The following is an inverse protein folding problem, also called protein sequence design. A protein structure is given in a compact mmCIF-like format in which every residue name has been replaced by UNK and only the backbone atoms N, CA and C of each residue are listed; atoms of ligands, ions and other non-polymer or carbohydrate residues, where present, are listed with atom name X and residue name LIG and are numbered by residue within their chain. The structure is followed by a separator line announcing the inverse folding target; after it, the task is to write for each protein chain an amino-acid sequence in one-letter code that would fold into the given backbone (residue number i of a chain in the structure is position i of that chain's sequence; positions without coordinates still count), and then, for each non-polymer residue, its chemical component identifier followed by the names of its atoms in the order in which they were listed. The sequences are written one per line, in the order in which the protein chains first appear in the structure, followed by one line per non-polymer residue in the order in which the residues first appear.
data_IF_614900943770
#
_entry.id   IF_614900943770
#
_cell.length_a   1.000
_cell.length_b   1.000
_cell.length_c   1.000
_cell.angle_alpha   90.00
_cell.angle_beta   90.00
_cell.angle_gamma   90.00
#
_symmetry.space_group_name_H-M   'P 1'
#
loop_
_entity.id
_entity.type
_entity.pdbx_description
1 polymer ?
#
# COMPACT_ATOMS: atom_id res chain seq x y z
N UNK A 1 18.65 -19.07 4.17
CA UNK A 1 17.73 -20.16 3.56
C UNK A 1 16.53 -19.01 2.14
N UNK A 2 16.66 -19.35 1.33
CA UNK A 2 16.43 -18.49 0.19
C UNK A 2 14.37 -19.22 0.36
N UNK A 3 13.53 -18.11 1.30
CA UNK A 3 12.14 -17.48 1.80
C UNK A 3 11.84 -18.48 0.35
N UNK A 4 10.97 -19.44 0.96
CA UNK A 4 10.10 -20.07 -0.60
C UNK A 4 8.82 -19.21 -0.84
N UNK A 5 8.45 -18.34 -0.38
CA UNK A 5 7.40 -17.20 -0.54
C UNK A 5 6.83 -17.00 -2.13
N UNK A 6 5.62 -17.23 -2.49
CA UNK A 6 5.98 -16.60 -4.03
C UNK A 6 6.32 -14.73 -4.11
N UNK A 7 6.89 -14.84 -5.51
CA UNK A 7 6.85 -13.35 -5.55
C UNK A 7 5.86 -12.97 -6.74
N UNK A 8 5.64 -11.97 -6.58
CA UNK A 8 4.63 -11.22 -7.13
C UNK A 8 5.56 -9.79 -8.15
N UNK A 9 5.78 -9.90 -9.21
CA UNK A 9 6.28 -8.76 -10.44
C UNK A 9 5.65 -8.07 -10.41
N UNK A 10 5.60 -6.67 -9.23
CA UNK A 10 4.87 -5.47 -10.38
C UNK A 10 5.18 -4.66 -11.17
N UNK A 11 6.38 -4.95 -11.31
CA UNK A 11 7.11 -4.41 -12.98
C UNK A 11 8.22 -5.46 -13.45
N UNK A 12 8.64 -5.68 -14.80
CA UNK A 12 9.60 -6.60 -15.66
C UNK A 12 11.40 -5.97 -14.97
N UNK A 13 11.08 -4.42 -14.93
CA UNK A 13 12.47 -4.40 -14.35
C UNK A 13 12.42 -3.83 -12.73
N UNK A 14 11.72 -4.54 -12.25
CA UNK A 14 12.21 -4.35 -10.83
C UNK A 14 13.78 -4.95 -10.34
N UNK A 15 13.71 -3.82 -9.56
CA UNK A 15 15.61 -3.74 -9.34
C UNK A 15 15.12 -4.24 -7.28
N UNK A 16 14.67 -3.94 -6.95
CA UNK A 16 13.94 -3.98 -5.69
C UNK A 16 13.16 -5.38 -5.55
N UNK A 17 13.49 -6.30 -4.30
CA UNK A 17 12.47 -7.20 -4.01
C UNK A 17 12.23 -7.09 -2.51
N UNK A 18 11.19 -6.35 -1.81
CA UNK A 18 10.44 -6.07 -0.90
C UNK A 18 10.35 -7.92 0.12
N UNK A 19 10.91 -8.15 0.78
CA UNK A 19 10.77 -9.53 1.07
C UNK A 19 9.73 -9.28 2.89
N UNK A 20 8.73 -9.38 2.50
CA UNK A 20 7.52 -9.80 3.74
C UNK A 20 7.35 -10.81 4.23
N UNK A 21 6.39 -11.06 5.53
CA UNK A 21 6.23 -11.75 6.22
C UNK A 21 6.03 -13.05 5.66
N UNK A 22 4.98 -12.87 4.41
CA UNK A 22 4.25 -14.13 4.02
C UNK A 22 4.28 -14.13 2.33
N UNK A 23 5.02 -12.85 1.57
CA UNK A 23 4.99 -12.97 0.32
C UNK A 23 6.47 -11.82 -0.28
N UNK A 24 6.79 -11.87 -1.02
CA UNK A 24 7.94 -11.09 -2.16
C UNK A 24 7.12 -10.22 -3.01
N UNK A 25 7.77 -8.93 -3.09
CA UNK A 25 7.42 -7.79 -4.29
C UNK A 25 8.37 -7.29 -4.71
N UNK A 26 8.34 -7.98 -6.02
CA UNK A 26 9.74 -7.23 -6.91
C UNK A 26 8.98 -5.81 -7.47
N UNK A 27 9.22 -4.80 -7.37
CA UNK A 27 9.34 -3.26 -7.40
C UNK A 27 10.40 -2.49 -8.05
N UNK A 28 10.11 -1.43 -8.25
CA UNK A 28 10.70 -0.50 -8.90
C UNK A 28 11.01 0.32 -7.86
N UNK A 29 12.86 0.59 -7.69
CA UNK A 29 12.88 1.35 -6.71
C UNK A 29 12.64 2.75 -6.81
N UNK A 30 12.98 3.42 -8.36
CA UNK A 30 12.52 4.70 -9.09
C UNK A 30 11.41 5.61 -8.30
N UNK A 31 9.98 4.23 -8.80
CA UNK A 31 8.75 4.87 -8.20
C UNK A 31 8.18 4.85 -6.90
N UNK A 32 8.90 3.82 -6.32
CA UNK A 32 8.75 4.30 -4.90
C UNK A 32 9.53 5.10 -3.67
N UNK A 33 10.95 5.62 -4.71
CA UNK A 33 11.70 6.85 -4.02
C UNK A 33 10.90 7.92 -4.50
N UNK A 34 9.99 7.95 -5.54
CA UNK A 34 9.52 9.29 -6.22
C UNK A 34 7.40 9.19 -5.38
N UNK A 35 7.81 8.76 -5.05
CA UNK A 35 6.15 8.44 -4.66
C UNK A 35 6.38 8.52 -2.71
N UNK A 36 7.47 8.17 -2.54
CA UNK A 36 7.51 7.97 -0.46
C UNK A 36 8.90 8.65 -0.29
N UNK A 37 9.38 9.33 0.75
CA UNK A 37 10.27 10.13 1.31
C UNK A 37 11.07 8.81 1.77
N UNK A 38 9.96 8.04 2.64
CA UNK A 38 10.43 7.01 3.09
C UNK A 38 11.63 6.23 2.75
N UNK A 39 10.95 5.63 1.56
CA UNK A 39 11.55 4.54 0.58
C UNK A 39 12.88 5.04 -0.31
N UNK A 40 12.67 6.62 -0.72
CA UNK A 40 13.85 7.55 -0.77
C UNK A 40 14.74 7.05 -0.36
N UNK A 41 14.53 7.59 1.14
CA UNK A 41 15.89 7.38 2.23
C UNK A 41 16.19 6.12 2.21
N UNK A 42 15.41 4.98 2.42
CA UNK A 42 16.00 3.59 2.67
C UNK A 42 16.49 3.37 1.61
N UNK A 43 16.43 3.59 0.06
CA UNK A 43 17.38 2.89 -1.07
C UNK A 43 18.70 4.46 -1.58
N UNK A 44 18.61 5.17 -0.71
CA UNK A 44 19.99 6.05 -0.99
C UNK A 44 20.87 5.56 -0.53
N UNK A 45 21.81 6.44 -0.57
CA UNK A 45 23.71 5.69 -0.48
C UNK A 45 23.75 5.82 0.99
N UNK A 46 23.47 6.65 1.84
CA UNK A 46 23.37 6.75 3.25
C UNK A 46 22.85 5.39 4.43
N UNK A 47 22.35 4.54 3.75
CA UNK A 47 21.67 3.41 3.96
C UNK A 47 22.42 2.29 3.15
N UNK A 48 22.84 1.43 4.39
CA UNK A 48 23.17 0.30 4.15
C UNK A 48 22.39 -0.62 2.43
N UNK A 49 21.49 -0.47 2.74
CA UNK A 49 20.78 -0.94 1.51
C UNK A 49 20.80 -0.35 0.33
N UNK A 50 21.23 0.85 0.29
CA UNK A 50 21.54 1.90 -0.83
C UNK A 50 23.34 1.48 -1.06
N UNK A 51 24.06 1.38 -0.54
CA UNK A 51 25.51 1.34 -0.83
C UNK A 51 25.72 0.35 -2.11
N UNK A 52 24.65 -0.46 -2.45
CA UNK A 52 24.89 -1.38 -3.79
C UNK A 52 23.82 -1.09 -4.50
N UNK A 53 25.07 -0.95 -6.03
CA UNK A 53 24.14 -0.82 -7.65
C UNK A 53 22.66 -1.57 -7.48
N UNK A 54 21.79 -1.17 -7.77
CA UNK A 54 20.36 -1.78 -7.83
C UNK A 54 20.11 -1.92 -9.26
N UNK A 55 19.53 -3.51 -9.81
CA UNK A 55 19.65 -3.40 -11.28
C UNK A 55 18.42 -4.64 -11.47
N UNK A 56 18.23 -4.79 -12.34
CA UNK A 56 16.98 -5.50 -12.77
C UNK A 56 17.76 -6.57 -12.47
N UNK A 57 18.62 -7.37 -13.22
CA UNK A 57 19.08 -8.47 -13.56
C UNK A 57 20.01 -8.82 -11.92
N UNK A 58 19.58 -8.16 -10.99
CA UNK A 58 19.92 -8.97 -9.55
C UNK A 58 19.86 -7.64 -8.80
N UNK A 59 17.95 -7.97 -8.16
CA UNK A 59 17.16 -7.60 -7.85
C UNK A 59 17.48 -7.43 -6.10
N UNK A 60 18.12 -6.41 -5.68
CA UNK A 60 18.21 -6.21 -4.07
C UNK A 60 16.99 -6.60 -3.48
N UNK A 61 17.22 -7.73 -2.66
CA UNK A 61 16.30 -7.88 -1.27
C UNK A 61 16.00 -6.94 -0.29
N UNK A 62 14.81 -6.48 0.53
CA UNK A 62 14.84 -5.94 1.43
C UNK A 62 14.10 -6.12 2.45
N UNK A 63 14.17 -6.85 3.61
CA UNK A 63 13.45 -7.41 4.78
C UNK A 63 12.39 -6.53 5.35
N UNK A 64 11.21 -6.63 4.89
CA UNK A 64 10.14 -5.85 5.79
C UNK A 64 9.27 -6.46 6.54
N UNK A 65 9.80 -7.45 7.52
CA UNK A 65 9.08 -8.28 8.31
C UNK A 65 7.82 -8.22 9.48
N UNK A 66 8.12 -6.81 9.36
CA UNK A 66 6.93 -5.98 10.48
C UNK A 66 5.82 -5.20 9.62
N UNK A 67 5.72 -5.62 8.35
CA UNK A 67 4.68 -4.87 7.59
C UNK A 67 3.43 -6.04 6.70
N UNK A 68 2.24 -5.60 7.08
CA UNK A 68 1.30 -6.53 6.87
C UNK A 68 1.52 -6.80 4.99
N UNK A 69 1.55 -7.75 4.70
CA UNK A 69 1.83 -8.49 3.63
C UNK A 69 0.82 -8.20 2.48
N UNK A 70 -0.55 -7.87 2.65
CA UNK A 70 -1.31 -7.56 1.94
C UNK A 70 -1.83 -6.20 1.71
N UNK A 71 -1.73 -5.43 2.67
CA UNK A 71 -1.61 -3.88 2.99
C UNK A 71 -0.39 -3.70 2.42
N UNK A 72 0.75 -3.91 2.17
CA UNK A 72 2.14 -3.83 1.55
C UNK A 72 2.11 -3.63 -0.03
N UNK A 73 1.45 -4.68 -0.48
CA UNK A 73 0.87 -5.55 -1.65
C UNK A 73 -0.22 -4.42 -2.17
N UNK A 74 -1.10 -3.59 -1.68
CA UNK A 74 -2.06 -3.37 -2.34
C UNK A 74 -1.53 -2.00 -2.53
N UNK A 75 -0.61 -1.49 -1.65
CA UNK A 75 0.44 0.26 -1.30
C UNK A 75 1.45 0.31 -2.63
N UNK A 76 1.71 -0.91 -2.96
CA UNK A 76 2.78 -0.99 -4.41
C UNK A 76 2.20 -1.15 -5.54
N UNK A 77 1.03 -1.71 -5.70
CA UNK A 77 -0.12 -2.26 -6.87
C UNK A 77 -0.30 -0.48 -7.04
N UNK A 78 -1.00 0.05 -6.17
CA UNK A 78 -1.57 1.72 -6.37
C UNK A 78 -0.10 2.67 -6.78
N UNK A 79 0.34 2.38 -6.00
CA UNK A 79 2.21 3.47 -6.43
C UNK A 79 3.00 2.93 -7.86
N UNK A 80 2.50 1.81 -8.30
CA UNK A 80 2.92 1.68 -9.68
C UNK A 80 2.01 1.70 -10.61
N UNK A 81 0.65 2.59 -10.18
CA UNK A 81 -0.50 2.59 -11.26
C UNK A 81 -1.56 1.15 -11.77
N UNK A 82 -0.97 0.19 -11.23
CA UNK A 82 -1.60 -1.11 -11.97
C UNK A 82 -2.52 -1.49 -10.59
N UNK A 83 -3.20 -2.44 -10.94
CA UNK A 83 -4.10 -3.01 -10.02
C UNK A 83 -3.61 -5.03 -9.85
N UNK A 84 -3.90 -5.34 -8.61
CA UNK A 84 -3.17 -6.90 -8.60
C UNK A 84 -4.50 -7.71 -9.35
N UNK A 85 -4.01 -8.37 -9.77
CA UNK A 85 -4.72 -9.34 -11.13
C UNK A 85 -5.31 -10.81 -10.24
N UNK A 86 -4.49 -10.54 -9.00
CA UNK A 86 -5.18 -11.62 -8.15
C UNK A 86 -6.24 -11.53 -6.82
N UNK A 87 -6.94 -9.39 -6.94
CA UNK A 87 -7.73 -9.01 -6.40
C UNK A 87 -9.20 -8.63 -7.47
N UNK A 88 -9.85 -9.68 -8.06
CA UNK A 88 -10.62 -9.67 -8.76
C UNK A 88 -11.86 -8.71 -8.32
N UNK A 89 -11.59 -8.67 -6.68
CA UNK A 89 -13.20 -8.12 -6.27
C UNK A 89 -12.56 -6.55 -5.27
N UNK A 90 -13.09 -5.00 -5.59
CA UNK A 90 -12.76 -3.89 -4.62
C UNK A 90 -12.57 -4.93 -3.08
N UNK A 91 -12.27 -3.88 -2.27
CA UNK A 91 -12.58 -4.57 -0.85
C UNK A 91 -14.09 -4.09 -0.39
N UNK A 92 -14.84 -4.87 0.40
CA UNK A 92 -16.11 -4.83 0.73
C UNK A 92 -15.87 -3.91 1.81
N UNK A 93 -15.82 -2.66 2.42
CA UNK A 93 -15.44 -1.68 3.00
C UNK A 93 -17.09 -1.50 4.01
N UNK A 94 -18.02 -2.16 3.78
CA UNK A 94 -19.05 -2.49 4.63
C UNK A 94 -18.84 -3.33 5.64
N UNK A 95 -18.16 -4.31 4.93
CA UNK A 95 -17.66 -5.57 6.62
C UNK A 95 -16.32 -4.79 6.94
N UNK A 96 -16.63 -4.97 8.63
CA UNK A 96 -15.90 -4.85 9.27
C UNK A 96 -14.45 -5.17 8.87
N UNK A 97 -13.56 -6.41 8.00
CA UNK A 97 -12.76 -7.20 7.83
C UNK A 97 -11.94 -5.94 6.53
N UNK A 98 -13.21 -5.50 5.94
CA UNK A 98 -12.40 -5.26 4.50
C UNK A 98 -12.38 -3.59 5.15
N UNK A 99 -13.09 -2.89 5.99
CA UNK A 99 -12.50 -1.17 6.44
C UNK A 99 -11.33 -1.77 7.23
N UNK A 100 -11.19 -2.86 7.91
CA UNK A 100 -9.83 -2.64 8.61
C UNK A 100 -8.78 -2.72 7.92
N UNK A 101 -8.75 -4.12 6.51
CA UNK A 101 -8.13 -4.13 6.17
C UNK A 101 -7.30 -2.49 4.80
N UNK A 102 -8.67 -1.64 4.53
CA UNK A 102 -7.95 -0.64 4.21
C UNK A 102 -7.54 0.44 5.32
N UNK A 103 -7.68 0.33 6.72
CA UNK A 103 -6.86 1.09 7.88
C UNK A 103 -5.73 0.62 7.87
N UNK A 104 -5.40 -0.33 7.74
CA UNK A 104 -4.06 -0.99 7.92
C UNK A 104 -3.12 -0.59 6.90
N UNK A 105 -3.78 -0.84 4.98
CA UNK A 105 -3.03 0.06 3.87
C UNK A 105 -2.86 1.32 4.26
N UNK A 106 -4.01 2.33 4.83
CA UNK A 106 -3.64 3.78 4.94
C UNK A 106 -2.85 3.96 6.34
N UNK A 107 -2.27 3.54 7.03
CA UNK A 107 -1.27 3.51 8.29
C UNK A 107 -0.08 3.34 7.80
N UNK A 108 -0.36 2.13 6.71
CA UNK A 108 0.81 1.32 5.90
C UNK A 108 1.80 3.08 5.28
N UNK A 109 0.74 3.48 4.74
CA UNK A 109 0.93 4.84 3.53
C UNK A 109 1.35 5.79 4.46
N UNK A 110 0.77 6.08 5.42
CA UNK A 110 1.37 6.91 6.71
C UNK A 110 2.89 6.91 7.35
N UNK A 111 2.74 5.41 7.52
CA UNK A 111 4.69 5.02 7.60
C UNK A 111 5.57 5.25 6.85
N UNK A 112 5.08 5.23 5.61
CA UNK A 112 6.00 5.57 4.52
C UNK A 112 5.77 6.60 3.65
N UNK A 113 5.43 7.43 4.79
CA UNK A 113 5.35 9.18 4.23
C UNK A 113 4.57 9.40 2.75
N UNK A 114 3.46 8.55 2.42
CA UNK A 114 3.42 8.46 0.88
C UNK A 114 1.75 8.32 0.98
N UNK A 115 1.09 8.89 1.84
CA UNK A 115 -0.35 9.45 1.77
C UNK A 115 -0.90 10.39 0.74
N UNK A 116 0.30 11.29 0.61
CA UNK A 116 -0.26 12.73 -0.30
C UNK A 116 -0.51 11.55 -2.13
N UNK A 117 0.68 10.89 -1.87
CA UNK A 117 0.78 10.19 -3.17
C UNK A 117 -0.49 9.12 -3.42
N UNK A 118 -0.78 8.79 -2.19
CA UNK A 118 -2.16 7.81 -2.41
C UNK A 118 -3.16 8.60 -2.65
N UNK A 119 -3.51 9.82 -2.21
CA UNK A 119 -4.49 10.54 -2.74
C UNK A 119 -4.50 11.76 -4.00
N UNK A 120 -3.20 11.77 -4.63
CA UNK A 120 -2.74 12.02 -6.02
C UNK A 120 -3.09 10.72 -6.80
N UNK A 121 -2.85 9.83 -6.78
CA UNK A 121 -3.11 8.58 -7.74
C UNK A 121 -4.45 8.42 -7.86
N UNK A 122 -5.42 8.23 -6.53
CA UNK A 122 -6.95 8.27 -6.95
C UNK A 122 -7.50 10.11 -6.11
N UNK A 123 -8.03 9.95 -6.78
CA UNK A 123 -8.77 11.37 -6.80
C UNK A 123 -9.97 10.99 -5.68
N UNK A 124 -10.10 10.00 -5.50
CA UNK A 124 -10.98 9.37 -4.03
C UNK A 124 -10.73 7.58 -3.97
N UNK A 125 -9.72 8.20 -2.68
CA UNK A 125 -8.85 6.68 -2.43
C UNK A 125 -9.69 5.32 -1.82
N UNK A 126 -10.93 5.99 -1.54
CA UNK A 126 -11.81 4.74 -0.72
C UNK A 126 -12.19 4.22 -2.21
N UNK A 127 -12.05 4.92 -3.68
CA UNK A 127 -13.08 4.21 -4.61
C UNK A 127 -11.96 3.23 -5.56
N UNK A 128 -10.49 3.33 -5.31
CA UNK A 128 -9.83 2.65 -6.07
C UNK A 128 -9.54 1.37 -5.40
N UNK A 129 -10.03 1.18 -3.39
CA UNK A 129 -10.03 0.29 -2.77
C UNK A 129 -11.26 -0.54 -2.76
N UNK A 130 -12.32 0.12 -2.68
CA UNK A 130 -13.22 -0.22 -2.67
C UNK A 130 -14.61 0.46 -3.02
N UNK A 131 -15.84 -0.21 -3.09
CA UNK A 131 -16.89 0.10 -3.88
C UNK A 131 -17.12 1.86 -2.87
N UNK A 132 -17.43 2.62 -2.80
CA UNK A 132 -18.05 3.77 -1.66
C UNK A 132 -19.98 3.50 -1.63
N UNK A 133 -20.42 3.16 -2.68
CA UNK A 133 -22.04 2.68 -2.85
C UNK A 133 -21.90 1.21 -1.75
N UNK A 134 -21.37 0.24 -1.21
CA UNK A 134 -21.63 -0.40 -0.92
C UNK A 134 -21.27 -0.38 0.99
N UNK A 135 -21.36 1.32 1.20
CA UNK A 135 -21.31 1.98 2.62
C UNK A 135 -23.19 2.36 2.13
N UNK A 136 -23.51 1.76 3.24
CA UNK A 136 -25.05 2.11 3.31
C UNK A 136 -25.26 1.46 4.70
N UNK A 137 -26.90 1.87 5.54
CA UNK A 137 -27.58 1.69 6.44
C UNK A 137 -27.22 0.28 6.87
N UNK A 138 -26.94 -0.40 6.47
CA UNK A 138 -26.51 -1.79 6.85
C UNK A 138 -24.98 -2.18 7.19
N UNK A 139 -24.27 -1.28 7.05
CA UNK A 139 -22.80 -0.91 7.48
C UNK A 139 -22.35 -0.93 8.98
N UNK A 140 -21.60 -2.16 9.49
CA UNK A 140 -21.60 -1.90 10.77
C UNK A 140 -20.75 -0.44 11.46
N UNK A 141 -21.00 -0.23 12.76
CA UNK A 141 -20.42 0.78 13.30
C UNK A 141 -18.66 1.00 13.82
N UNK A 142 -18.57 -0.56 13.51
CA UNK A 142 -17.19 -0.75 13.79
C UNK A 142 -17.00 -0.39 12.39
N UNK A 143 -17.02 -0.93 11.31
CA UNK A 143 -16.72 -0.68 9.76
C UNK A 143 -16.28 1.04 9.39
N UNK A 144 -17.54 1.70 10.01
CA UNK A 144 -17.42 3.09 9.95
C UNK A 144 -16.33 3.60 10.00
N UNK A 145 -16.34 3.13 11.78
CA UNK A 145 -14.85 3.44 12.76
C UNK A 145 -13.85 3.42 12.27
N UNK A 146 -13.56 2.26 11.51
CA UNK A 146 -11.90 1.93 10.26
C UNK A 146 -12.05 2.90 9.42
N UNK A 147 -13.51 3.12 8.63
CA UNK A 147 -13.15 3.87 7.58
C UNK A 147 -13.01 5.79 8.25
N UNK A 148 -13.94 5.81 9.35
CA UNK A 148 -13.21 7.17 9.56
C UNK A 148 -11.57 7.78 9.77
N UNK A 149 -11.02 6.43 10.59
CA UNK A 149 -9.26 6.61 11.19
C UNK A 149 -8.97 6.14 9.89
N UNK A 150 -8.69 5.56 9.14
CA UNK A 150 -8.57 5.69 7.85
C UNK A 150 -8.47 6.99 6.49
N UNK A 151 -9.26 7.41 7.01
CA UNK A 151 -9.84 8.41 5.77
C UNK A 151 -8.96 9.93 7.00
N UNK A 152 -8.90 10.07 8.56
CA UNK A 152 -8.15 10.48 9.07
C UNK A 152 -6.48 10.56 8.55
N UNK A 153 -6.00 9.27 8.71
CA UNK A 153 -4.58 9.22 8.26
C UNK A 153 -4.12 9.38 7.16
N UNK A 154 -5.26 9.41 5.85
CA UNK A 154 -4.75 9.98 4.65
C UNK A 154 -4.79 11.32 4.34
N UNK A 155 -5.53 11.89 5.47
CA UNK A 155 -5.95 14.05 5.35
C UNK A 155 -6.89 14.07 4.58
N UNK A 156 -7.57 13.07 4.40
CA UNK A 156 -8.56 13.10 2.96
C UNK A 156 -10.11 13.46 4.43
N UNK A 157 -9.70 14.91 4.04
CA UNK A 157 -10.69 16.23 4.14
C UNK A 157 -12.18 15.79 3.55
N UNK A 158 -12.15 15.55 2.56
CA UNK A 158 -13.64 15.82 1.71
C UNK A 158 -14.40 14.09 2.08
N UNK A 159 -13.41 12.94 2.28
CA UNK A 159 -14.65 11.55 2.71
C UNK A 159 -14.89 11.54 3.99
N UNK A 160 -13.48 12.45 5.03
CA UNK A 160 -13.75 12.48 6.80
C UNK A 160 -14.68 12.88 6.98
N UNK A 161 -15.36 14.27 6.34
CA UNK A 161 -16.37 14.97 6.04
C UNK A 161 -17.97 14.29 6.09
N UNK A 162 -17.75 13.50 4.59
CA UNK A 162 -19.10 12.50 4.62
C UNK A 162 -19.25 11.33 5.82
N UNK A 163 -18.38 10.89 6.60
CA UNK A 163 -18.95 10.17 7.61
C UNK A 163 -19.22 10.44 9.25
N UNK A 164 -18.49 12.25 8.86
CA UNK A 164 -19.10 12.69 10.56
C UNK A 164 -19.75 13.97 10.30
N UNK A 165 -20.50 13.98 9.34
CA UNK A 165 -21.37 15.00 8.68
C UNK A 165 -22.41 14.63 8.76
#
# INVERSE_FOLDING_TARGET
MASSFPIYELTSNGDVVLTLRFTRLRVSSAILSTASPVFREMFGPNFLVGQNLYSPRNPKEIPLPEDDSNAMMRLCYLLHHQRDPSDSSPLNVSSTQGAKEFLTMAELADKYGCSHSVNMVSAEPLSYFADPSAINAGTSIEALLHLIAAMYVLDDRRQFARFTG
#
